data_IF_489276822231
#
_entry.id   IF_489276822231
#
_cell.length_a   1.000
_cell.length_b   1.000
_cell.length_c   1.000
_cell.angle_alpha   90.00
_cell.angle_beta   90.00
_cell.angle_gamma   90.00
#
_symmetry.space_group_name_H-M   'P 1'
#
loop_
_entity.id
_entity.type
_entity.pdbx_description
1 polymer ?
#
# COMPACT_ATOMS: atom_id res chain seq x y z
N UNK A 1 -10.36 41.21 9.56
CA UNK A 1 -11.35 40.08 8.96
C UNK A 1 -10.22 39.90 7.77
N UNK A 2 -10.45 41.11 6.69
CA UNK A 2 -10.04 40.71 5.20
C UNK A 2 -8.05 40.36 5.29
N UNK A 3 -7.46 40.96 6.27
CA UNK A 3 -5.92 40.82 6.74
C UNK A 3 -5.80 39.15 7.00
N UNK A 4 -6.68 39.03 7.84
CA UNK A 4 -6.73 37.58 8.40
C UNK A 4 -6.91 36.00 7.37
N UNK A 5 -8.07 36.97 6.49
CA UNK A 5 -8.44 35.95 5.39
C UNK A 5 -7.22 35.55 4.36
N UNK A 6 -6.46 36.85 3.80
CA UNK A 6 -5.58 36.81 3.04
C UNK A 6 -4.17 36.24 3.76
N UNK A 7 -4.12 36.53 4.79
CA UNK A 7 -3.11 35.75 5.41
C UNK A 7 -3.03 34.42 5.52
N UNK A 8 -4.72 33.71 5.90
CA UNK A 8 -4.47 32.26 5.77
C UNK A 8 -4.43 32.05 4.47
N UNK A 9 -5.12 32.34 3.47
CA UNK A 9 -4.76 32.29 1.82
C UNK A 9 -3.16 32.26 1.64
N UNK A 10 -2.47 33.50 2.17
CA UNK A 10 -1.43 32.91 1.77
C UNK A 10 -0.11 32.09 2.15
N UNK A 11 -0.94 31.51 3.54
CA UNK A 11 0.00 30.45 4.61
C UNK A 11 -0.48 29.87 4.30
N UNK A 12 -1.12 29.18 3.25
CA UNK A 12 -2.07 27.81 3.09
C UNK A 12 -1.40 28.03 1.53
N UNK A 13 -1.58 28.71 0.62
CA UNK A 13 -0.11 29.02 -0.58
C UNK A 13 1.21 28.41 -0.56
N UNK A 14 1.69 28.74 0.45
CA UNK A 14 3.47 28.52 1.28
C UNK A 14 3.37 27.28 1.64
N UNK A 15 2.22 26.30 2.01
CA UNK A 15 2.49 25.21 2.40
C UNK A 15 2.13 24.18 1.56
N UNK A 16 3.74 23.30 1.09
CA UNK A 16 3.64 22.44 0.33
C UNK A 16 2.68 20.83 1.03
N UNK A 17 1.67 20.29 0.54
CA UNK A 17 1.61 19.50 1.13
C UNK A 17 2.60 18.37 1.28
N UNK A 18 3.22 17.75 2.73
CA UNK A 18 3.52 16.16 2.17
C UNK A 18 3.57 15.56 1.51
N UNK A 19 4.37 15.42 0.60
CA UNK A 19 4.59 13.98 -0.09
C UNK A 19 5.34 12.94 -0.08
N UNK A 20 4.78 11.87 -1.01
CA UNK A 20 5.97 10.99 -0.77
C UNK A 20 6.75 10.72 -2.46
N UNK A 21 8.18 9.84 -2.34
CA UNK A 21 8.15 9.78 -3.90
C UNK A 21 8.81 8.35 -3.72
N UNK A 22 8.50 7.45 -4.31
CA UNK A 22 9.28 6.33 -4.84
C UNK A 22 9.54 6.67 -5.75
N UNK A 23 11.02 6.51 -5.62
CA UNK A 23 12.54 6.08 -6.59
C UNK A 23 12.61 5.12 -7.39
N UNK A 24 12.61 4.95 -8.41
CA UNK A 24 12.95 3.53 -9.35
C UNK A 24 14.44 3.49 -9.71
N UNK A 25 14.85 2.94 -9.37
CA UNK A 25 16.76 3.35 -9.05
C UNK A 25 17.09 2.15 -10.93
N UNK A 26 16.20 1.48 -10.81
CA UNK A 26 16.38 0.48 -11.80
C UNK A 26 15.14 0.14 -12.90
N UNK A 27 14.23 1.09 -12.87
CA UNK A 27 12.99 1.26 -13.33
C UNK A 27 12.36 0.23 -13.47
N UNK A 28 11.96 -0.07 -14.78
CA UNK A 28 11.44 -1.70 -14.67
C UNK A 28 12.29 -2.86 -14.86
N UNK A 29 13.71 -2.75 -14.74
CA UNK A 29 14.37 -4.09 -14.62
C UNK A 29 14.06 -4.72 -13.49
N UNK A 30 13.68 -5.81 -13.54
CA UNK A 30 14.33 -6.71 -12.44
C UNK A 30 14.60 -8.00 -12.44
N UNK A 31 14.86 -8.98 -11.70
CA UNK A 31 15.99 -9.97 -11.63
C UNK A 31 14.86 -11.65 -11.27
N UNK A 32 13.54 -10.95 -10.91
CA UNK A 32 12.34 -12.03 -11.38
C UNK A 32 11.13 -11.60 -12.53
N UNK A 33 9.81 -12.20 -12.53
CA UNK A 33 9.38 -12.31 -13.74
C UNK A 33 8.25 -12.64 -13.09
N UNK A 34 7.46 -12.43 -12.42
CA UNK A 34 6.39 -12.36 -11.71
C UNK A 34 5.44 -12.05 -12.50
N UNK A 35 4.41 -13.27 -12.87
CA UNK A 35 3.21 -12.98 -14.18
C UNK A 35 2.02 -11.91 -13.92
N UNK A 36 1.96 -11.51 -12.73
CA UNK A 36 1.40 -10.55 -12.28
C UNK A 36 2.10 -8.97 -12.54
N UNK A 37 3.25 -8.48 -12.54
CA UNK A 37 3.90 -7.65 -12.18
C UNK A 37 3.48 -6.57 -13.45
N UNK A 38 2.81 -5.48 -13.00
CA UNK A 38 2.61 -4.15 -13.87
C UNK A 38 3.68 -3.22 -14.19
N UNK A 39 4.91 -3.69 -13.79
CA UNK A 39 6.04 -2.91 -13.93
C UNK A 39 6.85 -2.97 -14.64
N UNK A 40 6.68 -4.33 -14.97
CA UNK A 40 7.51 -5.26 -15.66
C UNK A 40 7.34 -4.57 -17.95
N UNK A 41 6.48 -3.75 -18.00
CA UNK A 41 5.62 -3.32 -19.45
C UNK A 41 5.93 -2.24 -19.44
N UNK A 42 6.80 -1.53 -18.40
CA UNK A 42 7.28 -0.37 -18.25
C UNK A 42 8.69 0.00 -19.29
N UNK A 43 9.14 -0.68 -19.37
CA UNK A 43 10.55 -0.91 -20.09
C UNK A 43 10.12 -0.51 -21.16
N UNK A 44 9.07 -0.77 -22.03
CA UNK A 44 8.69 -0.28 -23.20
C UNK A 44 8.81 1.59 -23.29
N UNK A 45 8.48 1.97 -21.91
CA UNK A 45 8.81 3.66 -22.21
C UNK A 45 10.18 4.14 -22.58
N UNK A 46 11.24 3.25 -22.12
CA UNK A 46 12.48 4.03 -22.42
C UNK A 46 13.38 2.67 -23.07
N UNK A 47 13.21 2.83 -23.99
CA UNK A 47 13.58 2.14 -25.58
C UNK A 47 14.95 2.31 -25.34
N UNK A 48 16.21 1.69 -25.52
CA UNK A 48 17.65 1.59 -25.56
C UNK A 48 18.15 2.22 -23.94
N UNK A 49 17.44 2.43 -23.07
CA UNK A 49 18.02 2.43 -21.53
C UNK A 49 18.42 1.64 -20.35
N UNK A 50 19.70 1.81 -20.12
CA UNK A 50 20.06 0.61 -19.66
C UNK A 50 19.56 0.66 -18.46
N UNK A 51 18.75 1.44 -17.54
CA UNK A 51 18.13 1.14 -16.30
C UNK A 51 18.85 1.61 -15.02
N UNK A 52 19.71 2.22 -15.33
CA UNK A 52 20.43 2.56 -14.24
C UNK A 52 20.38 4.02 -13.59
N UNK A 53 19.74 4.67 -12.64
CA UNK A 53 20.03 5.81 -11.82
C UNK A 53 21.37 5.95 -11.54
N UNK A 54 21.55 7.41 -12.15
CA UNK A 54 22.98 8.07 -12.09
C UNK A 54 23.14 8.56 -10.52
N UNK A 55 24.39 8.81 -10.66
CA UNK A 55 24.91 9.44 -9.07
C UNK A 55 24.30 11.31 -9.04
N UNK A 56 24.53 11.57 -9.78
CA UNK A 56 23.66 13.10 -9.68
C UNK A 56 22.41 13.17 -10.12
N UNK A 57 21.49 12.38 -10.79
CA UNK A 57 20.13 12.05 -10.19
C UNK A 57 19.79 11.76 -9.06
N UNK A 58 20.45 10.31 -8.13
CA UNK A 58 19.93 9.83 -6.98
C UNK A 58 20.66 11.18 -5.75
N UNK A 59 21.33 11.86 -5.98
CA UNK A 59 22.20 12.93 -5.38
C UNK A 59 20.94 14.37 -5.52
N UNK A 60 20.21 14.81 -6.45
CA UNK A 60 19.38 15.77 -6.49
C UNK A 60 17.91 15.25 -6.19
N UNK A 61 17.68 14.21 -6.42
CA UNK A 61 16.48 13.07 -5.58
C UNK A 61 16.01 13.57 -4.24
N UNK A 62 17.29 13.23 -3.74
CA UNK A 62 17.73 13.52 -1.98
C UNK A 62 17.44 15.03 -1.90
N UNK A 63 18.34 15.55 -2.13
CA UNK A 63 17.89 17.14 -2.01
C UNK A 63 17.10 17.72 -2.27
N UNK A 64 16.19 17.67 -3.30
CA UNK A 64 15.21 18.12 -4.03
C UNK A 64 13.96 17.27 -3.20
N UNK A 65 13.78 16.21 -2.44
CA UNK A 65 12.91 15.29 -1.61
C UNK A 65 12.89 16.00 -0.59
N UNK A 66 13.85 16.23 0.25
CA UNK A 66 14.06 16.99 1.59
C UNK A 66 13.72 18.43 1.64
N UNK A 67 14.35 19.12 0.16
CA UNK A 67 14.58 20.08 0.85
C UNK A 67 13.42 21.52 0.20
N UNK A 68 12.04 20.33 -0.28
CA UNK A 68 10.90 21.09 -0.49
C UNK A 68 9.62 20.59 0.06
N UNK A 69 10.49 20.60 1.41
CA UNK A 69 9.04 19.49 2.44
C UNK A 69 9.72 20.21 3.66
N UNK A 70 8.29 20.92 4.22
CA UNK A 70 8.49 21.51 5.71
C UNK A 70 8.02 20.58 6.87
N UNK A 71 8.54 19.33 7.32
CA UNK A 71 8.48 18.21 7.71
C UNK A 71 9.03 18.08 8.68
N UNK A 72 8.74 17.36 10.06
CA UNK A 72 10.12 16.75 10.82
C UNK A 72 11.00 15.48 10.33
N UNK A 73 10.13 14.81 9.48
CA UNK A 73 10.68 13.36 9.03
C UNK A 73 9.91 13.60 7.28
N UNK A 74 11.45 13.26 6.30
CA UNK A 74 11.03 12.86 5.35
C UNK A 74 11.57 11.18 4.92
N UNK A 75 10.85 10.59 3.81
CA UNK A 75 10.94 9.58 3.61
C UNK A 75 11.72 8.96 2.39
N UNK A 76 12.85 8.77 2.39
CA UNK A 76 13.30 8.53 1.15
C UNK A 76 13.61 6.81 0.66
N UNK A 77 12.55 6.35 -0.02
CA UNK A 77 11.79 5.23 -0.94
C UNK A 77 12.51 4.76 -2.11
N UNK A 78 13.30 3.52 -1.98
CA UNK A 78 13.80 2.39 -3.28
C UNK A 78 13.08 1.89 -3.58
N UNK A 79 12.55 1.94 -4.85
CA UNK A 79 11.70 0.45 -5.35
C UNK A 79 11.72 0.48 -7.22
N UNK A 80 10.72 -0.37 -7.01
CA UNK A 80 10.74 -0.48 -8.83
C UNK A 80 10.94 -1.70 -9.40
N UNK A 81 11.51 -2.20 -10.29
CA UNK A 81 11.91 -3.69 -10.59
C UNK A 81 12.44 -4.37 -9.61
N UNK A 82 13.68 -4.56 -9.51
CA UNK A 82 14.31 -4.75 -8.14
C UNK A 82 15.44 -3.82 -7.93
N UNK A 83 15.42 -2.88 -6.99
CA UNK A 83 16.40 -1.54 -6.91
C UNK A 83 17.39 -2.38 -5.94
N UNK A 84 17.64 -3.71 -5.78
CA UNK A 84 19.21 -4.59 -5.12
C UNK A 84 20.44 -4.51 -6.82
N UNK A 85 19.13 -4.35 -7.97
CA UNK A 85 20.72 -4.68 -9.02
C UNK A 85 21.46 -3.46 -9.17
N UNK A 86 20.85 -2.54 -8.25
CA UNK A 86 21.74 -1.05 -8.42
C UNK A 86 23.39 -1.91 -7.40
N UNK A 87 23.27 -2.53 -6.75
CA UNK A 87 24.26 -2.85 -6.06
C UNK A 87 24.83 -2.38 -4.92
N UNK A 88 24.66 -2.96 -3.95
CA UNK A 88 25.07 -2.38 -2.14
C UNK A 88 25.78 -0.81 -2.13
N UNK A 89 26.96 -0.79 -3.05
CA UNK A 89 27.75 0.79 -3.18
C UNK A 89 26.87 1.93 -3.79
N UNK A 90 26.01 1.37 -4.57
CA UNK A 90 25.01 2.04 -5.10
C UNK A 90 24.27 3.02 -3.74
N UNK A 91 23.77 2.36 -2.47
CA UNK A 91 23.37 2.64 -1.56
C UNK A 91 23.87 3.06 -0.36
N UNK A 92 25.52 2.31 -0.47
CA UNK A 92 26.61 3.26 0.23
C UNK A 92 27.04 4.44 -0.36
N UNK A 93 26.60 5.38 -1.21
CA UNK A 93 26.61 6.09 -1.49
C UNK A 93 25.29 7.32 -1.56
N UNK A 94 24.56 6.67 -2.05
CA UNK A 94 23.22 7.12 -1.42
C UNK A 94 23.07 7.61 0.24
N UNK A 95 23.13 6.85 1.04
CA UNK A 95 23.53 7.38 2.49
C UNK A 95 24.37 8.35 2.63
N UNK A 96 25.83 8.25 2.49
CA UNK A 96 26.37 9.35 2.16
C UNK A 96 26.23 10.83 1.42
N UNK A 97 25.40 10.31 0.50
CA UNK A 97 24.97 12.21 0.09
C UNK A 97 23.58 12.40 0.64
N UNK A 98 23.21 11.95 2.05
CA UNK A 98 22.18 12.49 2.47
C UNK A 98 22.77 13.47 3.60
N UNK A 99 24.51 13.67 3.97
CA UNK A 99 25.21 14.16 4.94
C UNK A 99 25.12 15.69 3.66
N UNK A 100 24.86 16.84 3.87
CA UNK A 100 24.66 18.57 3.57
C UNK A 100 23.40 18.41 2.82
N UNK A 101 23.12 17.30 2.32
CA UNK A 101 21.93 17.61 1.58
C UNK A 101 20.18 17.36 2.10
N UNK A 102 20.23 16.83 3.31
CA UNK A 102 19.01 16.69 4.52
C UNK A 102 19.17 18.18 4.83
N UNK A 103 18.37 19.23 5.08
CA UNK A 103 18.03 20.13 6.00
C UNK A 103 18.65 19.56 7.47
N UNK A 104 18.99 20.21 8.28
CA UNK A 104 19.60 20.39 9.87
C UNK A 104 18.21 20.05 10.78
N UNK A 105 18.40 19.02 11.43
CA UNK A 105 17.12 18.69 12.21
C UNK A 105 16.05 17.53 11.87
N UNK A 106 16.03 17.98 10.54
CA UNK A 106 14.80 16.96 9.32
C UNK A 106 15.62 15.13 9.76
N UNK A 107 14.88 14.78 10.59
CA UNK A 107 14.85 13.41 10.30
C UNK A 107 14.51 12.24 9.02
N UNK A 108 15.46 11.26 8.69
CA UNK A 108 15.49 10.76 7.60
C UNK A 108 14.88 8.81 7.97
N UNK A 109 13.76 8.94 7.56
CA UNK A 109 12.76 7.33 6.98
C UNK A 109 13.24 6.92 5.65
N UNK A 110 14.22 5.39 6.15
CA UNK A 110 14.82 4.99 4.32
C UNK A 110 13.90 4.01 4.77
N UNK A 111 13.52 3.36 3.25
CA UNK A 111 12.89 2.44 3.21
C UNK A 111 13.08 1.53 1.50
N UNK A 112 13.17 0.68 1.58
CA UNK A 112 14.14 -0.43 0.60
C UNK A 112 12.89 -1.51 0.02
N UNK A 113 12.00 -1.72 -0.67
CA UNK A 113 10.79 -2.54 -1.25
C UNK A 113 11.85 -3.79 -2.16
N UNK A 114 11.72 -5.01 -1.88
CA UNK A 114 12.47 -5.42 -2.79
C UNK A 114 12.19 -6.65 -2.40
N UNK A 115 12.48 -8.15 -3.47
CA UNK A 115 11.76 -9.41 -3.90
C UNK A 115 12.77 -10.26 -2.46
N UNK A 116 13.85 -9.80 -1.99
CA UNK A 116 14.52 -10.39 -1.55
C UNK A 116 15.89 -11.20 -1.37
N UNK A 117 15.65 -11.60 -3.18
CA UNK A 117 16.43 -12.27 -3.34
C UNK A 117 17.72 -12.58 -3.49
N UNK A 118 18.47 -11.21 -3.65
CA UNK A 118 19.92 -10.47 -3.68
C UNK A 118 20.08 -10.10 -2.28
N UNK A 119 19.11 -10.40 -1.18
CA UNK A 119 19.63 -10.06 0.10
C UNK A 119 20.98 -11.40 0.46
N UNK A 120 21.56 -10.92 1.12
CA UNK A 120 22.74 -11.75 1.04
C UNK A 120 23.15 -10.87 2.96
N UNK A 121 24.42 -11.40 3.53
CA UNK A 121 24.35 -10.91 5.35
C UNK A 121 25.14 -9.97 5.02
N UNK A 122 26.12 -9.41 3.98
CA UNK A 122 26.09 -7.74 3.77
C UNK A 122 24.99 -6.30 3.65
N UNK A 123 24.56 -7.29 2.78
CA UNK A 123 23.03 -5.80 2.52
C UNK A 123 22.31 -6.23 3.64
N UNK A 124 22.26 -7.19 4.31
CA UNK A 124 21.37 -7.11 5.65
C UNK A 124 21.91 -6.38 6.94
N UNK A 125 23.38 -6.81 6.98
CA UNK A 125 24.04 -5.57 8.27
C UNK A 125 24.02 -4.41 7.80
N UNK A 126 24.33 -4.18 6.04
CA UNK A 126 23.97 -2.61 5.98
C UNK A 126 22.89 -1.88 5.77
N UNK A 127 21.66 -2.25 5.79
CA UNK A 127 20.26 -2.38 6.39
C UNK A 127 19.95 -1.91 7.70
N UNK A 128 20.34 -2.78 8.49
CA UNK A 128 20.10 -2.42 9.86
C UNK A 128 21.06 -1.57 10.47
N UNK A 129 22.11 -1.59 9.62
CA UNK A 129 23.06 -0.62 10.37
C UNK A 129 22.53 1.03 9.96
N UNK A 130 22.49 1.30 8.96
CA UNK A 130 21.60 2.48 8.18
C UNK A 130 19.85 2.82 8.68
N UNK A 131 19.42 1.94 9.70
CA UNK A 131 17.91 2.09 10.13
C UNK A 131 17.08 1.93 8.70
N UNK A 132 17.32 0.98 7.48
CA UNK A 132 16.41 0.86 6.23
C UNK A 132 14.78 -0.26 7.24
N UNK A 133 13.40 0.60 6.69
CA UNK A 133 12.65 -0.58 7.00
C UNK A 133 12.57 -1.43 5.11
N UNK A 134 12.47 -2.75 5.60
CA UNK A 134 12.82 -3.38 4.30
C UNK A 134 11.21 -3.85 4.13
N UNK A 135 10.80 -3.46 2.78
CA UNK A 135 9.33 -4.36 2.41
C UNK A 135 9.44 -5.52 1.66
N UNK A 136 9.46 -6.69 2.12
CA UNK A 136 9.86 -7.80 1.79
C UNK A 136 8.29 -8.68 1.19
N UNK A 137 8.58 -8.96 -1.00
CA UNK A 137 7.54 -9.10 -0.93
C UNK A 137 7.45 -10.91 -1.18
N UNK A 138 6.14 -10.86 -0.63
CA UNK A 138 6.44 -12.40 -0.19
C UNK A 138 4.51 -12.79 -0.42
N UNK A 139 4.19 -13.84 -0.88
CA UNK A 139 2.36 -13.84 -1.07
C UNK A 139 1.99 -14.63 -0.37
N UNK A 140 2.90 -15.33 0.70
CA UNK A 140 2.23 -16.69 1.42
C UNK A 140 3.00 -17.53 1.84
N UNK A 141 2.56 -19.22 1.86
CA UNK A 141 3.81 -20.21 2.05
C UNK A 141 3.90 -20.30 0.26
N UNK A 142 4.96 -21.31 0.43
CA UNK A 142 5.48 -21.74 -0.70
C UNK A 142 4.62 -21.83 -2.17
N UNK A 143 3.52 -22.67 -2.25
CA UNK A 143 2.55 -22.84 -3.13
C UNK A 143 1.91 -21.92 -3.76
N UNK A 144 1.54 -20.79 -2.78
CA UNK A 144 0.76 -19.61 -2.92
C UNK A 144 2.06 -18.96 -3.88
N UNK A 145 3.68 -18.53 -2.54
CA UNK A 145 3.98 -17.60 -3.68
C UNK A 145 4.65 -18.12 -5.03
N UNK A 146 5.31 -19.29 -4.95
CA UNK A 146 5.67 -19.84 -6.43
C UNK A 146 4.66 -20.69 -7.51
N UNK A 147 3.53 -20.10 -7.19
CA UNK A 147 2.39 -19.81 -7.99
C UNK A 147 2.76 -18.59 -9.29
N UNK A 148 2.92 -17.57 -8.91
CA UNK A 148 3.47 -16.16 -9.85
C UNK A 148 4.25 -15.50 -9.66
N UNK A 149 5.43 -15.87 -8.47
CA UNK A 149 6.97 -15.31 -8.72
C UNK A 149 7.65 -16.42 -9.11
N UNK A 150 8.85 -16.16 -10.27
CA UNK A 150 9.62 -17.28 -10.69
C UNK A 150 11.00 -16.31 -10.98
N UNK A 151 11.92 -16.53 -11.04
CA UNK A 151 12.91 -15.99 -11.47
C UNK A 151 13.07 -16.26 -13.10
N UNK A 152 13.46 -15.45 -14.09
CA UNK A 152 13.27 -15.27 -14.99
C UNK A 152 13.87 -16.25 -16.24
N UNK A 153 14.36 -17.44 -15.54
CA UNK A 153 14.44 -18.83 -16.02
C UNK A 153 13.07 -20.09 -15.34
N UNK A 154 12.10 -19.51 -14.92
CA UNK A 154 11.01 -19.69 -14.57
C UNK A 154 10.69 -20.56 -13.48
N UNK A 155 11.76 -20.83 -12.60
CA UNK A 155 12.38 -21.07 -11.10
C UNK A 155 11.81 -20.84 -9.76
N UNK A 156 11.14 -21.30 -9.38
CA UNK A 156 10.37 -20.82 -8.21
C UNK A 156 11.39 -20.26 -7.19
N UNK A 157 11.14 -19.27 -6.19
CA UNK A 157 12.14 -18.40 -5.60
C UNK A 157 11.77 -18.59 -4.05
N UNK A 158 10.90 -19.05 -3.60
CA UNK A 158 10.42 -18.94 -1.86
C UNK A 158 11.00 -18.96 -1.22
N UNK A 159 12.10 -20.44 -1.24
CA UNK A 159 13.26 -20.41 -0.05
C UNK A 159 14.19 -19.74 -0.15
N UNK A 160 14.69 -18.93 -1.53
CA UNK A 160 15.62 -17.46 -1.11
C UNK A 160 14.54 -16.59 -0.65
N UNK A 161 13.59 -16.03 -0.81
CA UNK A 161 13.10 -15.25 -0.09
C UNK A 161 12.49 -15.29 1.16
N UNK A 162 12.33 -16.78 1.49
CA UNK A 162 12.74 -16.96 3.35
C UNK A 162 13.94 -16.64 3.89
N UNK A 163 14.49 -17.42 3.30
CA UNK A 163 16.59 -16.87 3.46
C UNK A 163 16.74 -15.60 3.99
N UNK A 164 16.20 -14.88 2.66
CA UNK A 164 16.23 -13.22 2.85
C UNK A 164 15.42 -12.78 4.49
N UNK A 165 14.39 -12.83 4.40
CA UNK A 165 13.56 -12.92 5.74
C UNK A 165 14.70 -13.35 6.91
N UNK A 166 15.33 -14.37 7.15
CA UNK A 166 16.15 -15.04 8.04
C UNK A 166 17.14 -14.22 8.50
N UNK A 167 17.77 -13.74 7.73
CA UNK A 167 18.81 -12.83 7.12
C UNK A 167 18.81 -11.33 7.55
N UNK A 168 17.63 -10.90 7.48
CA UNK A 168 17.41 -9.63 7.87
C UNK A 168 16.97 -9.95 9.62
N UNK A 169 16.17 -10.94 9.83
CA UNK A 169 15.86 -11.20 11.45
C UNK A 169 17.53 -11.20 11.88
N UNK A 170 18.57 -12.38 11.37
CA UNK A 170 19.79 -12.46 12.15
C UNK A 170 20.59 -11.15 12.51
N UNK A 171 20.68 -10.42 11.54
CA UNK A 171 20.96 -8.74 11.33
C UNK A 171 20.42 -7.59 12.21
N UNK A 172 19.03 -8.16 12.50
CA UNK A 172 18.13 -7.12 13.21
C UNK A 172 17.58 -5.98 12.20
N UNK A 173 17.90 -6.25 11.17
CA UNK A 173 17.04 -5.32 10.41
C UNK A 173 15.47 -5.30 10.21
N UNK A 174 14.73 -4.45 10.42
CA UNK A 174 13.43 -4.15 10.26
C UNK A 174 12.54 -4.47 9.18
N UNK A 175 12.04 -5.04 9.03
CA UNK A 175 10.86 -5.81 8.00
C UNK A 175 9.31 -5.77 8.03
N UNK A 176 9.02 -5.00 6.67
CA UNK A 176 7.40 -5.69 6.96
C UNK A 176 6.90 -6.96 5.22
N UNK A 177 6.07 -7.48 5.56
CA UNK A 177 5.89 -8.07 4.60
C UNK A 177 4.78 -7.32 3.44
N UNK A 178 5.15 -7.58 1.90
CA UNK A 178 4.47 -7.06 1.18
C UNK A 178 3.51 -8.08 0.32
N UNK A 179 2.44 -8.58 0.54
CA UNK A 179 1.62 -9.75 -0.03
C UNK A 179 0.82 -9.34 -1.14
N UNK A 180 1.02 -9.33 -2.81
CA UNK A 180 -0.25 -9.47 -3.44
C UNK A 180 -1.55 -10.48 -3.40
N UNK A 181 -2.55 -10.08 -3.27
CA UNK A 181 -3.83 -10.60 -3.06
C UNK A 181 -4.01 -11.19 -4.58
N UNK A 182 -3.92 -12.23 -4.67
CA UNK A 182 -4.33 -12.91 -6.16
C UNK A 182 -4.96 -14.10 -5.74
N UNK A 183 -5.54 -14.28 -7.58
CA UNK A 183 -6.43 -15.52 -7.86
C UNK A 183 -5.63 -17.08 -7.36
N UNK A 184 -4.57 -17.22 -6.69
CA UNK A 184 -3.99 -18.52 -6.20
C UNK A 184 -4.03 -17.99 -4.21
N UNK A 185 -4.01 -16.93 -3.88
CA UNK A 185 -3.94 -17.17 -2.71
C UNK A 185 -5.47 -16.65 -1.92
N UNK A 186 -5.95 -15.43 -2.82
CA UNK A 186 -7.62 -15.48 -2.07
C UNK A 186 -8.20 -16.36 -1.18
N UNK A 187 -8.11 -18.02 -1.88
CA UNK A 187 -8.94 -18.90 -1.44
C UNK A 187 -8.53 -19.21 0.50
N UNK A 188 -6.81 -18.49 0.51
CA UNK A 188 -6.06 -19.28 1.77
C UNK A 188 -6.09 -18.37 2.64
N UNK A 189 -6.75 -17.42 3.08
CA UNK A 189 -6.89 -16.13 3.72
C UNK A 189 -5.76 -16.77 5.48
N UNK A 190 -6.01 -17.44 5.46
CA UNK A 190 -5.86 -18.09 6.81
C UNK A 190 -4.13 -18.67 6.92
N UNK A 191 -3.94 -19.39 6.09
CA UNK A 191 -2.36 -20.27 5.90
C UNK A 191 -2.07 -19.00 5.67
N UNK A 192 -2.06 -18.03 4.71
CA UNK A 192 -1.27 -16.99 4.12
C UNK A 192 -1.07 -16.13 5.73
N UNK A 193 -2.01 -15.52 6.05
CA UNK A 193 -1.96 -14.72 7.84
C UNK A 193 -0.87 -15.68 8.52
N UNK A 194 -1.45 -16.75 9.07
CA UNK A 194 -0.18 -17.66 9.81
C UNK A 194 0.86 -17.81 9.72
N UNK A 195 1.22 -18.26 8.30
CA UNK A 195 2.17 -18.30 7.78
C UNK A 195 3.31 -17.10 8.16
N UNK A 196 2.55 -15.57 8.15
CA UNK A 196 3.32 -14.49 8.29
C UNK A 196 3.97 -14.34 9.67
N UNK A 197 2.47 -14.77 10.28
CA UNK A 197 2.79 -14.20 11.91
C UNK A 197 3.24 -15.44 12.54
N UNK A 198 3.40 -16.56 12.30
CA UNK A 198 3.83 -18.09 13.25
C UNK A 198 5.09 -18.68 12.91
N UNK A 199 5.36 -18.58 11.18
CA UNK A 199 6.21 -19.32 10.09
C UNK A 199 7.50 -18.21 10.13
N UNK A 200 7.12 -16.98 9.43
CA UNK A 200 7.68 -15.93 8.88
C UNK A 200 8.08 -14.75 10.04
N UNK A 201 7.40 -15.17 11.43
CA UNK A 201 7.57 -13.94 12.15
C UNK A 201 7.36 -12.86 11.69
N UNK A 202 6.76 -12.36 11.16
CA UNK A 202 6.67 -10.79 10.54
C UNK A 202 5.19 -10.01 11.73
N UNK A 203 5.57 -9.00 11.71
CA UNK A 203 4.95 -8.35 12.36
C UNK A 203 3.81 -7.00 11.60
N UNK A 204 4.71 -6.78 10.76
CA UNK A 204 3.83 -5.88 10.01
C UNK A 204 3.42 -6.62 8.21
N UNK A 205 2.12 -6.40 7.72
CA UNK A 205 1.63 -6.53 6.60
C UNK A 205 0.86 -5.72 5.48
N UNK A 206 1.21 -5.88 4.99
CA UNK A 206 1.17 -5.00 3.70
C UNK A 206 0.02 -6.20 2.54
N UNK A 207 -1.48 -6.05 2.52
CA UNK A 207 -2.22 -6.96 1.47
C UNK A 207 -2.56 -5.86 0.76
N UNK A 208 -2.11 -5.97 -1.05
CA UNK A 208 -2.04 -5.48 -2.39
C UNK A 208 -2.73 -6.16 -3.32
N UNK A 209 -4.01 -5.78 -3.67
CA UNK A 209 -4.95 -6.80 -4.61
C UNK A 209 -4.35 -6.60 -6.16
N UNK A 210 -4.29 -7.52 -6.23
CA UNK A 210 -3.91 -7.93 -7.63
C UNK A 210 -5.20 -7.64 -8.77
N UNK A 211 -5.65 -6.07 -9.61
CA UNK A 211 -6.52 -5.82 -10.66
C UNK A 211 -5.76 -5.44 -11.61
N UNK A 212 -5.20 -6.46 -12.59
CA UNK A 212 -4.69 -6.55 -13.47
C UNK A 212 -5.90 -5.96 -14.56
N UNK A 213 -6.20 -5.08 -15.29
CA UNK A 213 -6.97 -4.79 -16.33
C UNK A 213 -6.55 -5.46 -18.01
N UNK A 214 -7.74 -6.48 -18.51
CA UNK A 214 -7.33 -6.98 -19.57
C UNK A 214 -8.38 -5.86 -20.60
N UNK A 215 -9.41 -5.71 -20.34
CA UNK A 215 -10.55 -4.81 -21.05
C UNK A 215 -10.65 -3.83 -20.11
N UNK A 216 -10.40 -2.50 -21.09
CA UNK A 216 -10.71 -1.06 -20.42
C UNK A 216 -12.11 -1.13 -20.45
N UNK A 217 -12.83 0.04 -19.48
CA UNK A 217 -14.14 0.71 -19.87
C UNK A 217 -14.43 1.22 -21.29
N UNK A 218 -15.59 0.82 -22.09
CA UNK A 218 -15.66 1.59 -23.34
C UNK A 218 -16.78 1.43 -23.57
N UNK A 219 -17.18 2.38 -24.12
CA UNK A 219 -18.91 2.76 -24.64
C UNK A 219 -19.86 1.78 -23.95
N UNK A 220 -19.79 2.24 -22.57
CA UNK A 220 -21.30 2.17 -21.58
C UNK A 220 -20.94 0.25 -21.29
N UNK A 221 -19.85 0.06 -21.37
CA UNK A 221 -19.72 -1.18 -20.88
C UNK A 221 -18.33 -1.66 -20.11
N UNK A 222 -18.56 -2.50 -19.15
CA UNK A 222 -17.51 -2.85 -17.85
C UNK A 222 -15.99 -2.59 -18.96
N UNK A 223 -15.35 -2.66 -18.01
CA UNK A 223 -14.03 -3.54 -17.88
C UNK A 223 -13.81 -4.70 -17.38
N UNK A 224 -13.14 -5.65 -17.97
CA UNK A 224 -12.45 -6.90 -17.48
C UNK A 224 -11.19 -7.27 -16.88
N UNK A 225 -10.66 -7.70 -15.85
CA UNK A 225 -10.02 -7.90 -15.08
C UNK A 225 -9.86 -9.69 -15.44
N UNK A 226 -8.24 -9.88 -15.50
CA UNK A 226 -7.60 -11.01 -15.81
C UNK A 226 -8.24 -11.96 -14.78
N UNK A 227 -7.89 -13.33 -15.60
CA UNK A 227 -7.60 -14.60 -14.53
C UNK A 227 -7.06 -14.82 -13.22
N UNK A 228 -5.44 -13.85 -13.28
CA UNK A 228 -4.57 -14.08 -12.04
C UNK A 228 -5.63 -12.77 -11.17
N UNK A 229 -6.32 -11.99 -11.60
CA UNK A 229 -6.73 -10.65 -10.70
C UNK A 229 -7.36 -11.44 -9.38
N UNK A 230 -7.18 -11.22 -8.13
CA UNK A 230 -8.61 -11.60 -7.29
C UNK A 230 -10.10 -11.04 -7.47
N UNK A 231 -11.18 -12.14 -7.20
CA UNK A 231 -12.26 -11.45 -7.54
C UNK A 231 -13.12 -10.89 -6.49
N UNK A 232 -13.80 -9.92 -6.77
CA UNK A 232 -14.36 -9.12 -5.94
C UNK A 232 -14.84 -9.93 -4.26
N UNK A 233 -15.36 -11.06 -4.62
CA UNK A 233 -16.28 -11.71 -3.64
C UNK A 233 -15.47 -12.25 -2.65
N UNK A 234 -13.86 -12.93 -3.15
CA UNK A 234 -12.79 -13.46 -2.63
C UNK A 234 -11.72 -12.44 -1.83
N UNK A 235 -11.59 -11.61 -2.60
CA UNK A 235 -11.21 -9.95 -1.72
C UNK A 235 -11.77 -10.20 -0.43
N UNK A 236 -13.23 -10.02 -0.29
CA UNK A 236 -13.54 -9.82 0.90
C UNK A 236 -14.15 -10.55 1.65
N UNK A 237 -14.31 -12.28 1.48
CA UNK A 237 -13.96 -13.32 2.57
C UNK A 237 -12.10 -13.27 2.89
N UNK A 238 -11.18 -13.13 1.91
CA UNK A 238 -10.09 -13.21 2.43
C UNK A 238 -9.83 -11.88 3.68
N UNK A 239 -9.96 -10.90 3.48
CA UNK A 239 -10.22 -9.73 4.18
C UNK A 239 -10.68 -9.75 5.62
N UNK A 240 -11.78 -10.60 5.77
CA UNK A 240 -12.51 -11.18 6.43
C UNK A 240 -12.23 -12.31 7.42
N UNK A 241 -11.93 -13.06 6.90
CA UNK A 241 -11.42 -14.10 7.61
C UNK A 241 -10.12 -14.11 8.46
N UNK A 242 -8.92 -13.16 7.79
CA UNK A 242 -8.10 -12.21 8.50
C UNK A 242 -8.58 -11.61 9.69
N UNK A 243 -9.22 -10.46 9.19
CA UNK A 243 -9.77 -9.91 10.81
C UNK A 243 -10.65 -10.14 11.57
N UNK A 244 -11.09 -11.64 11.33
CA UNK A 244 -12.11 -12.12 12.61
C UNK A 244 -10.79 -12.88 13.51
N UNK A 245 -9.97 -13.17 12.51
CA UNK A 245 -8.48 -13.87 13.59
C UNK A 245 -7.58 -12.88 14.26
N UNK A 246 -7.34 -11.81 13.75
CA UNK A 246 -6.68 -10.75 14.29
C UNK A 246 -7.06 -9.75 15.19
N UNK A 247 -8.85 -9.71 15.26
CA UNK A 247 -9.33 -8.91 15.98
C UNK A 247 -9.57 -9.61 17.60
N UNK A 248 -9.57 -10.61 17.29
CA UNK A 248 -9.39 -11.97 18.65
C UNK A 248 -8.01 -12.05 19.01
N UNK A 249 -7.35 -11.71 18.60
CA UNK A 249 -5.91 -12.36 19.10
C UNK A 249 -5.06 -11.51 19.02
N UNK A 250 -4.56 -10.27 18.08
CA UNK A 250 -3.44 -10.01 17.65
C UNK A 250 -3.70 -8.30 17.76
N UNK A 251 -4.62 -8.09 17.87
CA UNK A 251 -4.86 -6.32 17.63
C UNK A 251 -3.29 -5.93 18.70
N UNK A 252 -2.52 -5.06 18.29
CA UNK A 252 -1.63 -4.44 18.94
C UNK A 252 -0.56 -5.19 18.94
N UNK A 253 -0.12 -6.43 18.40
CA UNK A 253 0.70 -7.60 18.28
C UNK A 253 1.16 -7.99 16.84
N UNK A 254 0.32 -7.16 15.83
CA UNK A 254 0.57 -7.62 14.20
C UNK A 254 -0.04 -6.40 13.67
N UNK A 255 0.16 -6.16 12.76
CA UNK A 255 -0.29 -4.53 12.55
C UNK A 255 -0.42 -5.26 10.61
N UNK A 256 -1.96 -5.05 10.50
CA UNK A 256 -2.09 -5.06 8.87
C UNK A 256 -2.45 -3.39 8.35
N UNK A 257 -1.92 -3.17 7.37
CA UNK A 257 -1.58 -1.77 6.84
C UNK A 257 -3.32 -1.15 6.73
N UNK A 258 -4.34 -2.46 5.83
CA UNK A 258 -5.38 -2.02 5.42
C UNK A 258 -6.49 -1.87 6.82
N UNK A 259 -6.31 -2.51 8.07
CA UNK A 259 -6.96 -3.02 8.53
C UNK A 259 -6.84 -1.12 9.75
N UNK A 260 -5.34 -0.90 9.79
CA UNK A 260 -4.84 0.31 10.53
C UNK A 260 -5.32 1.69 9.62
N UNK A 261 -5.36 1.70 8.35
CA UNK A 261 -5.85 2.28 7.94
C UNK A 261 -7.47 2.65 7.52
N UNK A 262 -8.11 1.64 7.67
CA UNK A 262 -9.73 1.46 8.26
C UNK A 262 -10.08 1.99 9.73
N UNK A 263 -9.10 1.54 10.57
CA UNK A 263 -9.38 2.37 11.99
C UNK A 263 -8.70 3.53 11.74
N UNK A 264 -8.38 3.90 11.35
CA UNK A 264 -7.98 5.40 11.31
C UNK A 264 -9.05 6.45 10.66
N UNK A 265 -9.79 6.12 9.79
CA UNK A 265 -10.93 6.46 8.93
C UNK A 265 -11.97 6.66 10.43
N UNK A 266 -12.09 5.41 10.82
CA UNK A 266 -13.25 5.24 12.38
C UNK A 266 -12.81 6.78 13.37
N UNK A 267 -11.27 6.96 13.75
CA UNK A 267 -11.02 7.33 14.86
C UNK A 267 -10.37 9.16 14.20
N UNK A 268 -10.57 9.43 13.18
CA UNK A 268 -9.81 10.57 13.17
C UNK A 268 -10.52 11.20 11.66
N UNK A 269 -11.50 10.33 10.68
CA UNK A 269 -12.65 10.60 10.00
C UNK A 269 -11.98 10.58 8.37
N UNK A 270 -10.65 10.01 8.35
CA UNK A 270 -9.48 10.17 7.36
C UNK A 270 -8.67 9.27 7.93
N UNK A 271 -8.42 8.35 6.10
CA UNK A 271 -7.53 7.26 6.41
C UNK A 271 -5.55 7.71 6.11
N UNK A 272 -4.46 7.48 6.53
CA UNK A 272 -3.47 6.98 6.46
C UNK A 272 -2.83 6.87 4.87
N UNK A 273 -3.82 5.65 4.44
CA UNK A 273 -3.69 4.67 2.76
C UNK A 273 -4.09 5.83 2.02
N UNK A 274 -3.65 6.00 0.94
CA UNK A 274 -3.85 6.68 -0.01
C UNK A 274 -5.20 6.45 -1.19
N UNK A 275 -5.12 4.98 -1.09
CA UNK A 275 -6.08 4.36 -1.53
C UNK A 275 -7.59 4.23 -0.98
N UNK A 276 -7.55 4.91 0.36
CA UNK A 276 -9.03 5.38 1.59
C UNK A 276 -8.66 6.38 1.55
N UNK A 277 -8.07 7.38 1.25
CA UNK A 277 -8.19 8.69 1.24
C UNK A 277 -9.05 9.49 0.42
N UNK A 278 -9.68 10.83 0.51
CA UNK A 278 -10.76 11.09 -0.94
C UNK A 278 -10.06 11.50 -2.05
N UNK A 279 -8.63 11.76 -1.68
CA UNK A 279 -7.99 12.92 -3.13
C UNK A 279 -6.65 11.54 -3.34
N UNK A 280 -5.56 11.67 -4.30
CA UNK A 280 -4.81 11.08 -4.63
C UNK A 280 -3.86 12.61 -5.07
N UNK A 281 -2.28 11.91 -5.47
CA UNK A 281 -1.45 13.01 -5.65
C UNK A 281 -0.30 13.48 -4.56
N UNK A 282 -0.50 12.95 -3.22
CA UNK A 282 1.16 12.92 -2.38
C UNK A 282 1.59 11.63 -2.83
N UNK A 283 1.53 10.56 -3.06
CA UNK A 283 2.33 9.94 -3.66
C UNK A 283 3.19 9.98 -5.13
N UNK A 284 4.11 10.19 -5.63
CA UNK A 284 4.52 10.25 -6.86
C UNK A 284 5.97 9.43 -7.41
N UNK A 285 5.76 9.20 -8.65
CA UNK A 285 7.07 8.42 -9.06
C UNK A 285 8.26 8.69 -9.27
N UNK A 286 9.36 8.64 -9.51
CA UNK A 286 10.69 9.10 -9.87
C UNK A 286 10.98 7.90 -10.50
N UNK A 287 11.62 8.16 -11.76
CA UNK A 287 11.93 7.29 -12.71
C UNK A 287 13.31 7.19 -12.52
N UNK A 288 14.05 5.96 -12.97
CA UNK A 288 15.92 5.94 -12.96
C UNK A 288 16.66 6.96 -14.08
N UNK A 289 15.61 7.86 -14.97
CA UNK A 289 15.88 8.79 -15.80
C UNK A 289 15.50 10.29 -15.03
N UNK A 290 15.12 10.28 -14.14
CA UNK A 290 14.62 11.75 -13.64
C UNK A 290 13.49 11.67 -14.05
N UNK A 291 12.32 11.15 -14.67
CA UNK A 291 10.84 11.37 -14.80
C UNK A 291 10.32 10.82 -14.05
N UNK A 292 9.47 12.36 -13.19
CA UNK A 292 8.59 12.17 -12.06
C UNK A 292 7.37 11.73 -13.06
N UNK A 293 6.19 10.92 -12.29
CA UNK A 293 4.67 11.00 -12.35
C UNK A 293 3.93 10.99 -11.55
N UNK A 294 2.82 10.94 -11.50
CA UNK A 294 1.53 11.53 -10.53
C UNK A 294 1.59 10.21 -9.70
N UNK A 295 1.56 9.43 -10.26
CA UNK A 295 1.58 8.09 -9.15
C UNK A 295 2.34 6.38 -9.77
N UNK A 296 2.33 5.60 -8.84
CA UNK A 296 3.64 4.80 -9.02
C UNK A 296 2.39 3.97 -9.98
N UNK A 297 1.20 3.52 -9.85
CA UNK A 297 0.43 2.93 -11.32
C UNK A 297 0.33 3.80 -12.12
N UNK A 298 0.36 4.82 -12.27
CA UNK A 298 0.30 6.10 -13.65
C UNK A 298 1.60 6.05 -14.10
N UNK A 299 2.27 5.01 -14.33
CA UNK A 299 3.38 5.35 -14.91
C UNK A 299 3.66 5.13 -16.67
N UNK A 300 3.04 6.47 -17.47
CA UNK A 300 2.78 6.20 -18.53
C UNK A 300 2.52 7.71 -19.34
N UNK A 301 2.94 7.71 -20.02
CA UNK A 301 3.08 9.57 -21.03
C UNK A 301 1.85 10.33 -20.34
N UNK A 302 0.58 9.89 -19.98
CA UNK A 302 -0.54 10.80 -20.05
C UNK A 302 -0.62 11.15 -18.36
N UNK A 303 0.48 11.08 -17.93
CA UNK A 303 0.54 11.08 -16.06
C UNK A 303 2.32 11.55 -15.55
N UNK A 304 2.78 11.70 -16.91
CA UNK A 304 3.97 12.48 -16.79
C UNK A 304 4.34 14.03 -16.53
N UNK A 305 4.89 14.39 -15.33
CA UNK A 305 4.67 15.69 -14.55
C UNK A 305 6.04 16.75 -15.11
N UNK A 306 6.91 15.85 -15.35
CA UNK A 306 8.30 16.33 -15.95
C UNK A 306 9.24 15.49 -15.60
N UNK A 307 10.82 16.32 -15.58
CA UNK A 307 12.14 15.44 -15.35
C UNK A 307 12.69 16.50 -14.35
N UNK A 308 13.39 16.12 -13.09
CA UNK A 308 13.31 16.43 -11.78
C UNK A 308 15.00 17.18 -12.35
N UNK A 309 15.60 16.97 -12.90
CA UNK A 309 17.00 17.40 -13.54
C UNK A 309 16.30 19.02 -14.29
N UNK A 310 15.03 18.92 -14.25
CA UNK A 310 15.06 20.17 -15.53
C UNK A 310 14.18 21.18 -14.95
N UNK A 311 13.13 20.70 -13.48
CA UNK A 311 12.17 21.30 -12.94
C UNK A 311 12.31 20.58 -11.58
N UNK A 312 12.16 21.88 -10.32
CA UNK A 312 12.25 21.07 -9.07
C UNK A 312 10.98 20.26 -8.81
N UNK A 313 11.49 19.13 -8.23
CA UNK A 313 9.76 18.11 -7.77
C UNK A 313 9.26 18.55 -7.36
N UNK A 314 9.54 20.29 -6.30
CA UNK A 314 8.44 20.86 -5.19
C UNK A 314 7.70 21.41 -6.84
N UNK A 315 7.94 21.89 -7.65
CA UNK A 315 7.20 22.84 -8.59
C UNK A 315 6.42 21.58 -9.22
N UNK A 316 6.96 20.38 -9.79
CA UNK A 316 5.64 19.19 -10.27
C UNK A 316 5.50 18.73 -9.17
N UNK A 317 5.18 18.55 -8.27
CA UNK A 317 4.03 18.33 -6.90
C UNK A 317 3.45 19.11 -7.22
N UNK A 318 3.31 20.37 -7.48
CA UNK A 318 2.60 21.57 -7.28
C UNK A 318 1.80 21.73 -8.04
N UNK A 319 2.16 21.01 -9.31
CA UNK A 319 1.39 21.71 -10.86
C UNK A 319 0.32 21.82 -10.90
N UNK A 320 -0.29 21.99 -11.66
CA UNK A 320 -1.93 22.43 -11.83
C UNK A 320 -2.56 20.90 -12.22
N UNK A 321 -1.33 20.47 -13.44
CA UNK A 321 -1.69 18.65 -13.90
C UNK A 321 -1.61 17.91 -12.52
N UNK A 322 -1.19 17.84 -11.12
CA UNK A 322 -0.73 17.11 -10.12
C UNK A 322 -2.05 17.19 -9.59
N UNK A 323 -2.58 18.74 -8.84
CA UNK A 323 -3.66 18.83 -8.56
C UNK A 323 -4.90 18.22 -9.34
N UNK A 324 -5.51 18.43 -10.45
CA UNK A 324 -6.12 17.72 -11.19
C UNK A 324 -6.71 16.13 -10.94
N UNK A 325 -4.88 15.88 -11.13
CA UNK A 325 -5.28 14.20 -10.99
C UNK A 325 -5.17 13.85 -9.70
N UNK A 326 -5.49 14.50 -8.47
CA UNK A 326 -5.70 14.03 -7.00
C UNK A 326 -7.29 14.14 -7.39
N UNK A 327 -7.57 15.76 -7.36
CA UNK A 327 -8.99 15.43 -7.12
C UNK A 327 -9.85 15.21 -7.72
N UNK A 328 -9.47 14.52 -9.35
CA UNK A 328 -9.94 13.94 -10.03
C UNK A 328 -10.63 12.33 -9.48
N UNK A 329 -9.97 11.86 -8.44
CA UNK A 329 -10.04 10.54 -7.57
C UNK A 329 -11.32 10.92 -6.89
N UNK A 330 -12.03 11.97 -6.20
CA UNK A 330 -13.05 12.56 -5.08
C UNK A 330 -14.36 12.76 -6.55
N UNK A 331 -14.09 13.74 -7.23
CA UNK A 331 -14.63 14.26 -8.56
C UNK A 331 -15.41 13.50 -9.60
N UNK A 332 -14.68 12.37 -9.86
CA UNK A 332 -15.05 11.37 -10.75
C UNK A 332 -15.97 10.20 -10.14
N UNK A 333 -16.56 10.48 -8.85
CA UNK A 333 -17.16 9.11 -8.22
C UNK A 333 -18.44 9.11 -8.48
N UNK A 334 -19.00 7.71 -8.71
CA UNK A 334 -20.60 7.68 -9.25
C UNK A 334 -21.41 7.90 -7.79
N UNK A 335 -22.74 8.36 -8.33
CA UNK A 335 -23.49 8.55 -7.48
C UNK A 335 -23.39 7.66 -6.32
N UNK A 336 -24.22 6.37 -6.98
CA UNK A 336 -24.07 5.25 -6.06
C UNK A 336 -22.96 5.09 -5.08
N UNK A 337 -21.53 5.69 -5.14
CA UNK A 337 -20.68 5.63 -4.38
C UNK A 337 -20.41 6.66 -3.37
N UNK A 338 -20.97 8.05 -3.79
CA UNK A 338 -21.93 9.43 -2.95
C UNK A 338 -22.27 8.88 -2.00
N UNK A 339 -23.36 8.13 -2.19
CA UNK A 339 -24.19 8.24 -1.63
C UNK A 339 -24.17 6.44 -0.24
N UNK A 340 -23.00 6.21 -0.61
CA UNK A 340 -22.62 4.80 0.10
C UNK A 340 -22.27 5.02 1.53
N UNK A 341 -22.91 4.38 2.63
CA UNK A 341 -22.52 4.32 4.21
C UNK A 341 -21.43 4.33 4.40
N UNK A 342 -20.30 3.55 3.29
CA UNK A 342 -19.51 3.12 3.92
C UNK A 342 -18.16 4.51 2.90
N UNK A 343 -18.73 5.38 1.76
CA UNK A 343 -17.61 6.28 1.85
C UNK A 343 -16.60 6.95 2.07
N UNK A 344 -16.78 7.32 3.83
CA UNK A 344 -15.88 7.80 4.36
C UNK A 344 -14.81 7.30 5.02
N UNK A 345 -14.91 5.62 4.63
CA UNK A 345 -13.27 4.69 4.97
C UNK A 345 -12.98 4.15 3.48
N UNK A 346 -13.22 4.20 2.45
CA UNK A 346 -13.31 3.58 1.02
C UNK A 346 -13.17 4.72 -0.07
N UNK A 347 -13.97 6.06 0.07
CA UNK A 347 -13.89 6.91 -0.75
C UNK A 347 -13.38 6.39 -2.07
N UNK A 348 -14.21 5.57 -2.58
CA UNK A 348 -14.15 4.44 -4.02
C UNK A 348 -12.91 3.88 -4.33
N UNK A 349 -11.98 3.43 -3.52
CA UNK A 349 -10.57 2.87 -3.61
C UNK A 349 -10.08 3.52 -4.68
N UNK A 350 -8.87 2.82 -5.02
CA UNK A 350 -7.80 2.92 -6.24
C UNK A 350 -8.20 3.44 -7.33
N UNK A 351 -8.53 4.90 -8.51
CA UNK A 351 -9.25 5.01 -9.54
C UNK A 351 -8.59 4.03 -10.92
N UNK A 352 -7.20 3.36 -10.36
CA UNK A 352 -6.98 2.26 -11.63
C UNK A 352 -7.95 1.14 -11.40
N UNK A 353 -8.56 0.83 -10.35
CA UNK A 353 -9.32 -0.85 -10.30
C UNK A 353 -10.81 -0.04 -10.63
N UNK A 354 -11.13 1.27 -11.21
CA UNK A 354 -12.16 1.83 -11.20
C UNK A 354 -12.84 1.32 -12.67
N UNK A 355 -12.65 -0.04 -13.25
CA UNK A 355 -13.31 -0.31 -14.24
C UNK A 355 -14.59 -0.96 -14.31
N UNK A 356 -15.87 -0.97 -13.32
CA UNK A 356 -16.89 -1.66 -13.73
C UNK A 356 -17.68 -0.44 -13.68
N UNK A 357 -19.66 -0.46 -14.10
CA UNK A 357 -20.26 0.39 -13.96
C UNK A 357 -20.95 -0.22 -12.64
N UNK A 358 -21.95 0.89 -12.35
CA UNK A 358 -22.38 0.62 -11.29
C UNK A 358 -24.48 0.03 -11.27
N UNK A 359 -24.65 -0.02 -10.45
CA UNK A 359 -25.99 -0.76 -10.74
C UNK A 359 -27.09 -0.37 -11.54
N UNK A 360 -26.61 1.10 -11.68
CA UNK A 360 -27.63 2.15 -12.34
C UNK A 360 -27.07 2.42 -14.00
N UNK A 361 -25.76 1.77 -14.16
CA UNK A 361 -25.34 2.02 -15.21
C UNK A 361 -24.02 3.13 -15.64
N UNK A 362 -24.03 3.97 -14.24
CA UNK A 362 -23.13 4.81 -14.39
C UNK A 362 -21.21 4.62 -14.03
N UNK A 363 -20.45 4.97 -15.15
CA UNK A 363 -19.14 4.38 -15.03
C UNK A 363 -18.02 5.20 -13.84
N UNK A 364 -16.72 4.03 -13.26
CA UNK A 364 -16.36 4.21 -12.71
C UNK A 364 -16.59 3.24 -10.94
N UNK A 365 -17.28 2.70 -11.15
CA UNK A 365 -17.19 1.72 -9.78
C UNK A 365 -16.12 0.65 -10.27
N UNK A 366 -15.67 0.67 -8.73
CA UNK A 366 -14.14 -0.03 -8.28
C UNK A 366 -14.76 -2.14 -8.61
N UNK A 367 -13.69 -2.23 -8.72
CA UNK A 367 -13.60 -3.67 -9.09
C UNK A 367 -14.15 -4.28 -7.79
N UNK A 368 -13.61 -4.03 -6.72
CA UNK A 368 -13.23 -4.59 -5.47
C UNK A 368 -14.47 -4.21 -4.54
N UNK A 369 -15.73 -3.12 -5.05
CA UNK A 369 -16.36 -2.92 -4.45
C UNK A 369 -17.16 -3.69 -3.83
N UNK A 370 -17.72 -4.88 -3.66
CA UNK A 370 -18.81 -6.10 -3.44
C UNK A 370 -18.09 -6.59 -2.61
N UNK A 371 -16.75 -7.09 -3.01
CA UNK A 371 -16.11 -7.12 -1.44
C UNK A 371 -15.70 -6.47 -0.19
N UNK A 372 -15.31 -5.39 -0.78
CA UNK A 372 -15.29 -4.17 0.48
C UNK A 372 -16.27 -3.19 0.76
N UNK A 373 -17.10 -3.66 0.42
CA UNK A 373 -18.85 -2.85 1.20
C UNK A 373 -18.88 -4.53 1.81
N UNK A 374 -18.95 -5.67 1.90
CA UNK A 374 -19.06 -6.61 2.73
C UNK A 374 -18.25 -7.02 3.76
N UNK A 375 -16.63 -6.15 4.00
CA UNK A 375 -15.92 -6.56 4.66
C UNK A 375 -16.35 -5.29 5.46
N UNK A 376 -16.27 -3.57 5.39
CA UNK A 376 -16.86 -3.11 5.65
C UNK A 376 -17.82 -3.26 6.45
N UNK A 377 -19.39 -3.83 5.91
CA UNK A 377 -20.31 -4.60 6.58
C UNK A 377 -20.01 -4.93 8.08
N UNK A 378 -19.34 -6.14 8.12
CA UNK A 378 -18.67 -7.16 8.22
C UNK A 378 -18.20 -6.37 10.25
N UNK A 379 -17.33 -5.81 9.73
CA UNK A 379 -15.76 -4.98 10.52
C UNK A 379 -16.88 -3.77 11.84
N UNK A 380 -17.60 -3.21 10.66
CA UNK A 380 -17.87 -2.42 11.52
C UNK A 380 -18.18 -2.07 13.20
N UNK A 381 -18.74 -3.08 13.16
CA UNK A 381 -18.94 -3.24 15.03
C UNK A 381 -17.30 -3.11 15.44
N UNK A 382 -16.77 -3.98 15.28
CA UNK A 382 -15.40 -4.03 15.88
C UNK A 382 -14.87 -2.56 15.84
N UNK A 383 -14.45 -1.89 14.24
CA UNK A 383 -13.91 -0.93 14.51
C UNK A 383 -14.34 0.25 14.96
N UNK A 384 -15.76 0.16 15.39
CA UNK A 384 -16.36 1.55 16.31
C UNK A 384 -15.96 1.05 17.66
N UNK A 385 -16.58 -0.29 18.21
CA UNK A 385 -15.33 -0.54 19.23
C UNK A 385 -13.46 0.04 19.65
N UNK A 386 -13.10 -0.84 18.94
CA UNK A 386 -11.90 0.02 18.81
C UNK A 386 -11.94 1.75 18.75
N UNK A 387 -12.27 2.40 17.84
CA UNK A 387 -12.66 3.70 18.04
C UNK A 387 -12.88 4.64 18.90
N UNK A 388 -13.87 3.87 19.73
CA UNK A 388 -14.49 4.56 21.17
C UNK A 388 -13.32 4.24 21.83
N UNK A 389 -12.61 3.34 22.20
CA UNK A 389 -11.69 2.37 22.94
C UNK A 389 -10.27 3.97 22.91
N UNK A 390 -10.05 4.41 22.02
CA UNK A 390 -8.92 5.02 21.64
C UNK A 390 -9.52 6.22 21.67
N UNK A 391 -10.47 6.96 21.63
CA UNK A 391 -11.56 7.83 21.77
C UNK A 391 -11.27 8.45 23.24
N UNK A 392 -11.51 7.22 23.90
CA UNK A 392 -11.08 7.77 25.60
C UNK A 392 -9.99 7.03 26.65
N UNK A 393 -8.96 7.61 25.46
CA UNK A 393 -7.47 7.22 26.00
C UNK A 393 -7.12 5.76 26.20
N UNK A 394 -8.05 4.71 25.92
CA UNK A 394 -7.46 3.31 25.90
C UNK A 394 -6.47 3.01 24.71
N UNK A 395 -6.28 1.48 24.95
CA UNK A 395 -5.91 0.86 23.81
C UNK A 395 -6.20 -0.15 22.93
N UNK A 396 -6.44 0.14 21.36
CA UNK A 396 -7.00 -0.54 20.43
C UNK A 396 -7.28 -2.20 20.80
N UNK A 397 -6.12 -2.57 21.73
CA UNK A 397 -6.42 -4.14 22.04
C UNK A 397 -7.33 -4.71 23.20
N UNK A 398 -7.72 -3.59 23.55
CA UNK A 398 -9.09 -3.84 24.49
C UNK A 398 -10.40 -4.51 24.32
N UNK A 399 -10.31 -4.52 22.58
CA UNK A 399 -11.26 -4.89 21.73
C UNK A 399 -11.59 -6.45 22.01
N UNK A 400 -10.28 -7.10 21.91
CA UNK A 400 -10.18 -8.46 22.17
C UNK A 400 -10.86 -8.96 23.33
N UNK A 401 -10.81 -8.83 24.74
CA UNK A 401 -11.70 -8.82 25.54
C UNK A 401 -12.90 -8.60 25.88
N UNK A 402 -13.58 -7.17 24.92
CA UNK A 402 -15.14 -7.15 25.18
C UNK A 402 -14.84 -8.08 24.24
N UNK A 403 -15.26 -8.70 22.83
CA UNK A 403 -15.27 -9.89 21.89
C UNK A 403 -15.67 -10.63 22.75
N UNK A 404 -14.78 -10.99 23.57
CA UNK A 404 -14.55 -12.30 24.09
C UNK A 404 -15.26 -12.64 24.94
N UNK A 405 -16.11 -11.60 25.72
CA UNK A 405 -17.14 -11.28 27.08
C UNK A 405 -18.35 -11.43 26.20
N UNK A 406 -18.54 -10.74 25.19
CA UNK A 406 -19.69 -10.63 24.62
C UNK A 406 -20.03 -12.64 24.00
N UNK A 407 -19.00 -12.46 23.70
CA UNK A 407 -19.08 -14.45 23.06
C UNK A 407 -18.86 -15.39 23.97
N UNK A 408 -19.08 -15.09 25.87
CA UNK A 408 -19.08 -16.19 26.54
C UNK A 408 -20.73 -15.86 26.53
N UNK A 409 -21.18 -14.75 26.88
CA UNK A 409 -22.62 -14.36 27.29
C UNK A 409 -23.50 -14.66 25.87
N UNK A 410 -23.35 -14.68 24.91
CA UNK A 410 -24.69 -14.81 24.12
C UNK A 410 -24.70 -16.20 23.42
N UNK A 411 -25.81 -16.42 23.58
CA UNK A 411 -26.74 -17.36 22.90
C UNK A 411 -26.46 -18.22 21.88
N UNK A 412 -26.13 -19.48 21.22
CA UNK A 412 -25.96 -20.23 19.72
C UNK A 412 -27.01 -19.30 18.94
N UNK A 413 -28.24 -19.17 19.27
CA UNK A 413 -29.31 -19.51 18.05
C UNK A 413 -29.48 -17.59 18.95
N UNK A 414 -28.96 -16.75 19.25
CA UNK A 414 -29.22 -15.20 19.16
C UNK A 414 -28.68 -14.25 17.87
N UNK A 415 -29.56 -13.25 17.69
CA UNK A 415 -28.62 -12.48 16.43
C UNK A 415 -27.28 -11.90 16.74
N UNK A 416 -26.58 -12.21 15.61
CA UNK A 416 -24.95 -12.02 15.09
C UNK A 416 -25.05 -10.67 15.54
N UNK A 417 -24.11 -10.29 16.57
CA UNK A 417 -23.92 -8.79 17.21
C UNK A 417 -23.16 -7.97 15.80
N UNK A 418 -22.71 -8.36 15.25
CA UNK A 418 -22.04 -7.90 13.82
C UNK A 418 -22.63 -7.34 12.70
N UNK A 419 -24.26 -7.51 12.97
CA UNK A 419 -25.59 -6.74 12.38
C UNK A 419 -25.64 -7.80 10.85
N UNK A 420 -25.10 -8.96 10.93
CA UNK A 420 -24.98 -9.96 9.48
C UNK A 420 -26.49 -10.39 9.36
N UNK A 421 -27.81 -10.22 10.11
CA UNK A 421 -28.65 -10.68 10.37
C UNK A 421 -28.68 -12.57 10.36
N UNK A 422 -27.56 -13.06 10.78
CA UNK A 422 -27.48 -14.19 11.27
C UNK A 422 -27.47 -14.57 12.00
N UNK A 423 -28.25 -16.25 12.79
CA UNK A 423 -27.57 -16.76 14.11
C UNK A 423 -25.90 -16.38 14.01
N UNK A 424 -25.84 -16.32 15.45
CA UNK A 424 -24.59 -16.04 16.09
C UNK A 424 -23.78 -17.33 15.71
N UNK A 425 -24.57 -18.66 16.12
CA UNK A 425 -23.30 -19.84 15.69
C UNK A 425 -22.81 -20.25 14.07
N UNK A 426 -23.74 -19.40 13.20
CA UNK A 426 -23.55 -19.54 11.84
C UNK A 426 -23.29 -18.06 11.31
N UNK A 427 -22.19 -17.71 12.51
CA UNK A 427 -21.45 -16.16 11.90
C UNK A 427 -20.24 -15.70 12.81
N UNK A 428 -20.18 -15.02 13.71
CA UNK A 428 -19.07 -14.73 14.35
C UNK A 428 -19.30 -16.25 15.25
N UNK A 429 -19.82 -16.90 15.75
CA UNK A 429 -19.52 -17.95 16.36
C UNK A 429 -19.22 -19.40 15.72
N UNK A 430 -19.02 -19.31 14.71
CA UNK A 430 -17.86 -20.14 13.54
C UNK A 430 -16.76 -20.30 14.54
N UNK A 431 -16.03 -18.94 14.23
CA UNK A 431 -14.69 -19.38 14.81
C UNK A 431 -14.45 -19.24 16.16
N UNK A 432 -15.58 -19.39 17.25
CA UNK A 432 -15.02 -19.98 18.05
C UNK A 432 -15.05 -21.59 18.75
N UNK A 433 -14.88 -22.51 17.70
CA UNK A 433 -13.92 -23.98 18.13
C UNK A 433 -13.08 -24.17 17.48
#
# INVERSE_FOLDING_TARGET
MRNEREYHHRMAAEHVPAFHVMAKPTGARCNLHCDYCFFLEKEHLYPGSDFRMRDDLMEAYIAQTAGAQRVPQVTLAWQGGEPTLMGLDFFRRARAAEGGRVPAGMAVERTLQTNGVLLDDEWCAFLAENDYLVGLSIDGPRELHDAYRHDLGGRPVFDRVVAAARRLQKHGAEFNVLCTINAANAGHPLDVYRFFRDELGARFIQLVPIVEVETPPADGRPGTASDRSVQPDDYGRFLTAIFDEWVRRDVGEMFVQFFDGVLAAYVRGFSSLCILQPTCGEGVALEHNGDLYSCDHFVDPGHLLGNILATPIGDLVRSDRQRAFGQAKQQTLPAFCRSCAYLFACNGECPKNRILLTPDGEPGLNWLCAGLKAFFAHTQRPMRLMAEILGRGGEAREVMALLADEARTMGRNDPCPCGSGKKYKRCCGIVTR
#
